data_IF_133958524279
#
_entry.id   IF_133958524279
#
_cell.length_a   1.000
_cell.length_b   1.000
_cell.length_c   1.000
_cell.angle_alpha   90.00
_cell.angle_beta   90.00
_cell.angle_gamma   90.00
#
_symmetry.space_group_name_H-M   'P 1'
#
loop_
_entity.id
_entity.type
_entity.pdbx_description
1 polymer ?
#
# COMPACT_ATOMS: atom_id res chain seq x y z
N UNK A 1 -19.22 1.68 -19.79
CA UNK A 1 -19.13 2.48 -18.68
C UNK A 1 -20.81 2.49 -18.02
N UNK A 2 -21.96 2.82 -18.83
CA UNK A 2 -23.55 2.80 -18.44
C UNK A 2 -24.58 1.22 -18.73
N UNK A 3 -23.91 0.14 -19.24
CA UNK A 3 -23.92 -1.19 -19.19
C UNK A 3 -23.89 -1.69 -18.21
N UNK A 4 -22.59 -1.33 -17.50
CA UNK A 4 -22.19 -1.93 -16.36
C UNK A 4 -22.88 -1.36 -15.10
N UNK A 5 -23.17 -0.20 -15.10
CA UNK A 5 -23.46 0.49 -13.89
C UNK A 5 -25.40 -0.22 -13.88
N UNK A 6 -25.96 -0.34 -15.08
CA UNK A 6 -27.19 -1.42 -15.30
C UNK A 6 -27.27 -2.68 -14.89
N UNK A 7 -26.54 -3.29 -15.41
CA UNK A 7 -25.89 -5.10 -14.49
C UNK A 7 -25.74 -4.84 -13.06
N UNK A 8 -24.76 -3.87 -12.37
CA UNK A 8 -24.77 -3.79 -11.14
C UNK A 8 -25.66 -3.39 -10.49
N UNK A 9 -26.23 -2.46 -10.76
CA UNK A 9 -27.77 -1.44 -9.80
C UNK A 9 -28.85 -2.72 -10.23
N UNK A 10 -29.01 -3.23 -11.20
CA UNK A 10 -30.02 -4.59 -11.53
C UNK A 10 -29.29 -5.56 -10.58
N UNK A 11 -28.29 -6.24 -10.54
CA UNK A 11 -27.88 -7.31 -9.54
C UNK A 11 -28.01 -6.83 -8.21
N UNK A 12 -27.85 -5.53 -7.79
CA UNK A 12 -27.96 -5.35 -5.86
C UNK A 12 -29.33 -5.30 -5.56
N UNK A 13 -30.11 -4.66 -6.43
CA UNK A 13 -31.35 -4.62 -5.98
C UNK A 13 -32.00 -6.40 -5.92
N UNK A 14 -31.65 -7.06 -6.75
CA UNK A 14 -31.95 -8.65 -6.86
C UNK A 14 -31.27 -9.38 -5.57
N UNK A 15 -30.80 -8.20 -4.67
CA UNK A 15 -29.51 -9.42 -4.07
C UNK A 15 -28.96 -8.47 -3.07
N UNK A 16 -30.23 -7.60 -2.20
CA UNK A 16 -29.98 -6.47 -1.23
C UNK A 16 -29.46 -7.04 0.14
N UNK A 17 -28.63 -6.10 0.81
CA UNK A 17 -27.72 -6.67 2.00
C UNK A 17 -29.27 -6.36 3.32
N UNK A 18 -28.52 -7.21 4.43
CA UNK A 18 -29.20 -7.05 5.47
C UNK A 18 -29.34 -5.27 6.02
N UNK A 19 -30.24 -5.31 7.00
CA UNK A 19 -30.09 -3.52 7.73
C UNK A 19 -28.88 -3.55 8.20
N UNK A 20 -28.76 -2.05 8.33
CA UNK A 20 -27.37 -1.62 8.53
C UNK A 20 -26.04 -2.22 7.58
N UNK A 21 -25.77 -3.07 7.06
CA UNK A 21 -24.93 -3.57 5.94
C UNK A 21 -24.76 -2.60 4.93
N UNK A 22 -23.54 -2.34 4.87
CA UNK A 22 -23.26 -1.12 3.55
C UNK A 22 -22.68 -1.98 2.48
N UNK A 23 -22.78 -1.59 1.26
CA UNK A 23 -22.33 -1.79 0.43
C UNK A 23 -20.61 -1.18 -0.18
N UNK A 24 -20.16 -2.19 -0.84
CA UNK A 24 -18.54 -1.54 -0.88
C UNK A 24 -18.30 -1.67 -2.34
N UNK A 25 -17.91 -0.52 -2.74
CA UNK A 25 -17.41 -0.29 -3.94
C UNK A 25 -16.03 0.27 -4.15
N UNK A 26 -15.67 -0.55 -5.31
CA UNK A 26 -13.80 -0.24 -5.25
C UNK A 26 -13.80 0.37 -6.89
N UNK A 27 -12.97 1.81 -6.33
CA UNK A 27 -12.94 2.27 -8.02
C UNK A 27 -11.80 2.89 -8.04
N UNK A 28 -11.51 2.86 -9.59
CA UNK A 28 -9.91 3.48 -9.75
C UNK A 28 -9.56 5.45 -9.43
N UNK A 29 -10.71 5.53 -9.32
CA UNK A 29 -10.50 7.25 -8.88
C UNK A 29 -11.91 8.04 -8.13
N UNK A 30 -11.25 9.33 -7.48
CA UNK A 30 -12.41 9.89 -6.55
C UNK A 30 -13.48 10.34 -7.26
N UNK A 31 -12.93 10.91 -8.60
CA UNK A 31 -14.26 11.39 -9.77
C UNK A 31 -14.79 10.17 -10.02
N UNK A 32 -14.58 8.94 -10.42
CA UNK A 32 -15.49 7.83 -10.33
C UNK A 32 -15.75 7.58 -9.31
N UNK A 33 -15.68 7.58 -8.10
CA UNK A 33 -16.15 7.62 -6.86
C UNK A 33 -17.53 8.51 -6.80
N UNK A 34 -17.19 9.58 -6.87
CA UNK A 34 -18.16 10.38 -6.93
C UNK A 34 -19.39 10.42 -7.52
N UNK A 35 -19.05 10.10 -9.31
CA UNK A 35 -19.92 10.45 -9.74
C UNK A 35 -20.72 8.71 -9.93
N UNK A 36 -20.32 8.02 -9.08
CA UNK A 36 -21.17 6.45 -8.65
C UNK A 36 -22.01 6.78 -7.77
N UNK A 37 -21.36 7.52 -6.68
CA UNK A 37 -22.96 8.08 -5.45
C UNK A 37 -23.70 8.33 -5.96
N UNK A 38 -23.21 9.27 -6.79
CA UNK A 38 -24.61 10.64 -7.42
C UNK A 38 -25.51 9.78 -8.01
N UNK A 39 -25.14 8.46 -9.39
CA UNK A 39 -25.67 7.50 -10.22
C UNK A 39 -26.37 6.56 -9.03
N UNK A 40 -26.10 6.10 -8.15
CA UNK A 40 -26.68 5.25 -7.05
C UNK A 40 -28.09 6.10 -6.25
N UNK A 41 -27.47 7.17 -6.02
CA UNK A 41 -28.68 8.30 -5.93
C UNK A 41 -29.98 8.23 -6.87
N UNK A 42 -29.33 8.47 -8.00
CA UNK A 42 -30.57 8.78 -9.03
C UNK A 42 -31.14 7.57 -9.52
N UNK A 43 -30.99 6.22 -9.14
CA UNK A 43 -31.45 5.55 -9.85
C UNK A 43 -32.11 4.88 -8.13
N UNK A 44 -31.86 4.52 -7.46
CA UNK A 44 -32.65 4.13 -6.10
C UNK A 44 -33.58 5.23 -5.34
N UNK A 45 -33.42 6.55 -5.45
CA UNK A 45 -33.40 7.92 -4.51
C UNK A 45 -32.61 8.18 -3.77
N UNK A 46 -31.62 7.59 -2.98
CA UNK A 46 -31.04 7.58 -2.09
C UNK A 46 -29.49 7.02 -2.32
N UNK A 47 -28.42 6.99 -2.19
CA UNK A 47 -27.15 6.86 -1.86
C UNK A 47 -26.73 6.92 -0.07
N UNK A 48 -27.16 6.00 0.38
CA UNK A 48 -26.98 5.31 2.17
C UNK A 48 -26.27 4.64 1.87
N UNK A 49 -25.34 3.89 3.15
CA UNK A 49 -24.37 3.05 3.69
C UNK A 49 -23.76 2.27 2.50
N UNK A 50 -23.18 3.56 1.51
CA UNK A 50 -22.17 3.01 1.01
C UNK A 50 -20.98 3.50 0.96
N UNK A 51 -20.21 2.68 0.82
CA UNK A 51 -18.56 2.40 1.34
C UNK A 51 -17.93 2.61 -0.24
N UNK A 52 -17.42 3.49 -0.82
CA UNK A 52 -16.56 3.55 -1.54
C UNK A 52 -15.21 4.11 -1.33
N UNK A 53 -14.52 3.24 -1.96
CA UNK A 53 -12.89 3.06 -1.93
C UNK A 53 -11.85 2.83 -2.82
N UNK A 54 -10.69 3.41 -3.09
CA UNK A 54 -9.42 2.44 -3.86
C UNK A 54 -9.24 0.90 -2.91
N UNK A 55 -8.83 0.22 -4.62
CA UNK A 55 -8.42 -1.01 -4.08
C UNK A 55 -7.60 -1.14 -2.98
N UNK A 56 -6.23 -0.40 -2.64
CA UNK A 56 -5.29 -0.61 -1.79
C UNK A 56 -5.76 0.11 -0.72
N UNK A 57 -6.71 0.72 -0.38
CA UNK A 57 -7.25 1.57 0.56
C UNK A 57 -8.02 0.00 1.31
N UNK A 58 -8.40 -0.10 0.57
CA UNK A 58 -9.82 -1.71 0.83
C UNK A 58 -8.87 -3.11 1.33
N UNK A 59 -7.77 -3.25 0.66
CA UNK A 59 -6.92 -4.26 0.98
C UNK A 59 -6.44 -4.13 2.05
N UNK A 60 -6.02 -2.81 2.38
CA UNK A 60 -5.26 -2.84 4.27
C UNK A 60 -6.07 -3.12 4.85
N UNK A 61 -7.84 -2.83 4.78
CA UNK A 61 -8.45 -3.25 5.63
C UNK A 61 -9.37 -4.58 5.93
N UNK A 62 -8.76 -5.33 4.48
CA UNK A 62 -9.63 -6.89 4.72
C UNK A 62 -7.94 -7.18 4.87
N UNK A 63 -6.68 -7.07 4.97
CA UNK A 63 -5.70 -8.05 5.53
C UNK A 63 -6.15 -8.03 7.45
N UNK A 64 -6.60 -6.62 7.65
CA UNK A 64 -7.35 -6.41 9.50
C UNK A 64 -7.95 -7.24 9.48
N UNK A 65 -8.79 -6.94 8.77
CA UNK A 65 -10.05 -7.93 9.17
C UNK A 65 -9.88 -9.78 8.85
N UNK A 66 -9.17 -9.75 8.17
CA UNK A 66 -8.39 -11.65 8.37
C UNK A 66 -7.76 -11.68 9.17
N UNK A 67 -6.02 -11.07 9.44
CA UNK A 67 -4.66 -11.17 9.87
C UNK A 67 -5.28 -10.31 11.70
N UNK A 68 -6.56 -9.53 11.93
CA UNK A 68 -6.43 -9.19 13.14
C UNK A 68 -6.28 -8.03 13.27
N UNK A 69 -6.32 -6.88 14.13
CA UNK A 69 -6.80 -5.83 14.35
C UNK A 69 -5.53 -5.20 14.97
N UNK A 70 -5.47 -6.53 15.88
CA UNK A 70 -3.65 -6.15 16.83
C UNK A 70 -2.48 -6.47 16.47
N UNK A 71 -2.88 -7.41 15.22
CA UNK A 71 -1.13 -7.27 14.49
C UNK A 71 -1.12 -6.57 13.18
N UNK A 72 -2.09 -5.66 12.38
CA UNK A 72 -1.79 -5.55 11.38
C UNK A 72 -2.73 -4.14 11.89
N UNK A 73 -1.85 -2.83 11.86
CA UNK A 73 -2.05 -1.33 12.59
C UNK A 73 -2.97 -0.40 11.27
N UNK A 74 -3.36 0.35 11.84
CA UNK A 74 -4.27 0.86 10.99
C UNK A 74 -3.95 1.99 9.88
N UNK A 75 -2.53 1.73 9.74
CA UNK A 75 -1.25 2.86 9.15
C UNK A 75 -0.09 2.01 9.33
N UNK A 76 0.68 1.72 8.11
CA UNK A 76 1.36 0.89 7.89
C UNK A 76 2.92 1.85 8.27
N UNK A 77 3.76 1.50 9.60
CA UNK A 77 4.77 2.01 9.31
C UNK A 77 5.77 2.24 8.17
N UNK A 78 5.61 1.60 7.20
CA UNK A 78 6.08 1.65 5.81
C UNK A 78 5.30 2.42 4.55
N UNK A 79 4.27 2.65 5.17
CA UNK A 79 3.32 3.79 4.31
C UNK A 79 4.54 4.97 3.90
N UNK A 80 3.67 5.75 2.98
CA UNK A 80 4.24 6.92 2.50
C UNK A 80 4.73 8.23 3.71
N UNK A 81 3.41 8.08 4.30
CA UNK A 81 2.99 9.17 5.15
C UNK A 81 4.52 9.02 6.14
N UNK A 82 4.35 7.99 7.12
CA UNK A 82 5.23 7.79 8.06
C UNK A 82 7.13 7.27 7.42
N UNK A 83 6.95 7.05 5.95
CA UNK A 83 8.51 7.01 5.89
C UNK A 83 8.49 8.25 5.51
N UNK A 84 7.99 9.10 5.06
CA UNK A 84 8.66 10.59 4.55
C UNK A 84 8.68 11.36 6.06
N UNK A 85 8.44 11.00 7.00
CA UNK A 85 9.05 11.87 8.67
C UNK A 85 10.12 10.92 9.20
N UNK A 86 10.22 9.34 8.94
CA UNK A 86 11.21 8.26 9.06
C UNK A 86 12.57 9.01 8.74
N UNK A 87 12.19 9.18 7.48
CA UNK A 87 13.43 9.97 6.50
C UNK A 87 13.91 11.25 6.59
N UNK A 88 12.82 12.28 6.95
CA UNK A 88 13.24 13.46 7.65
C UNK A 88 14.32 13.27 8.46
N UNK A 89 13.97 12.14 9.32
CA UNK A 89 14.88 12.24 10.76
C UNK A 89 16.21 11.36 10.47
N UNK A 90 16.32 10.37 9.84
CA UNK A 90 17.43 9.36 9.38
C UNK A 90 18.37 9.82 8.33
N UNK A 91 18.00 10.53 7.25
CA UNK A 91 18.77 11.19 6.59
C UNK A 91 20.36 11.82 7.23
N UNK A 92 19.81 12.37 7.31
CA UNK A 92 21.07 13.43 8.49
C UNK A 92 21.97 12.93 9.23
N UNK A 93 21.46 11.58 9.60
CA UNK A 93 22.44 10.65 10.45
C UNK A 93 23.52 9.70 9.53
N UNK A 94 23.21 9.64 8.58
CA UNK A 94 23.30 8.85 7.54
C UNK A 94 24.09 9.06 6.51
N UNK A 95 24.15 10.82 6.50
CA UNK A 95 25.15 11.05 5.20
C UNK A 95 26.77 11.40 5.64
N UNK A 96 27.25 10.94 6.86
CA UNK A 96 28.71 10.71 7.30
C UNK A 96 29.02 9.55 6.38
N UNK A 97 28.30 8.68 6.22
CA UNK A 97 28.54 7.19 5.91
C UNK A 97 29.28 7.43 4.21
N UNK A 98 30.38 7.24 3.36
CA UNK A 98 30.60 7.28 2.12
C UNK A 98 29.57 6.52 1.09
N UNK A 99 28.85 5.48 1.43
CA UNK A 99 27.68 4.74 0.65
C UNK A 99 26.78 6.20 0.29
N UNK A 100 26.73 7.07 1.20
CA UNK A 100 25.47 8.18 0.63
C UNK A 100 26.06 9.65 0.25
N UNK A 101 27.34 8.74 -0.55
CA UNK A 101 27.85 10.20 -0.64
C UNK A 101 26.82 10.51 -2.26
N UNK A 102 26.03 10.05 -2.92
CA UNK A 102 25.11 10.46 -4.02
C UNK A 102 23.62 11.63 -3.02
N UNK A 103 23.18 11.01 -1.77
CA UNK A 103 22.16 11.81 -1.19
C UNK A 103 22.92 12.96 -0.56
N UNK A 104 24.10 13.25 0.02
CA UNK A 104 25.35 14.07 1.03
C UNK A 104 25.72 15.22 -0.38
N UNK A 105 25.87 14.43 -1.38
CA UNK A 105 25.87 15.74 -2.51
C UNK A 105 24.28 16.39 -2.85
N UNK A 106 23.61 15.89 -2.92
CA UNK A 106 22.10 16.50 -2.76
C UNK A 106 21.66 17.88 -1.73
N UNK A 107 21.87 17.18 -0.80
CA UNK A 107 21.78 18.21 0.73
C UNK A 107 22.87 18.61 0.91
N UNK A 108 23.88 19.38 -0.32
CA UNK A 108 25.00 19.68 0.41
C UNK A 108 24.76 21.06 1.42
N UNK A 109 23.12 21.91 0.46
CA UNK A 109 23.33 22.76 1.32
C UNK A 109 22.63 22.94 2.79
N UNK A 110 22.13 22.18 3.17
CA UNK A 110 21.68 21.88 4.40
C UNK A 110 20.37 22.31 4.93
N UNK A 111 18.92 22.45 3.14
CA UNK A 111 17.99 22.92 3.88
C UNK A 111 16.73 21.75 3.77
N UNK A 112 16.21 22.66 4.73
CA UNK A 112 14.80 21.29 5.28
C UNK A 112 14.16 21.20 4.23
N UNK A 113 13.78 22.19 3.09
CA UNK A 113 12.46 21.91 2.22
C UNK A 113 13.23 20.86 1.09
N UNK A 114 14.47 21.06 0.99
CA UNK A 114 15.52 19.98 -0.22
C UNK A 114 15.28 18.77 0.66
N UNK A 115 15.63 18.44 2.23
CA UNK A 115 15.35 17.27 2.71
C UNK A 115 14.13 16.77 2.47
N UNK A 116 12.82 17.61 3.18
CA UNK A 116 11.78 17.02 2.87
C UNK A 116 11.09 16.61 1.41
N UNK A 117 11.66 17.36 0.41
CA UNK A 117 11.40 16.55 -0.85
C UNK A 117 11.79 15.68 -1.29
N UNK A 118 13.19 15.39 -1.18
CA UNK A 118 14.19 13.77 -1.15
C UNK A 118 13.35 12.83 -0.20
N UNK A 119 13.09 13.04 1.44
CA UNK A 119 11.79 12.10 1.85
C UNK A 119 10.65 11.67 1.22
N UNK A 120 10.24 12.32 0.98
CA UNK A 120 8.89 12.92 0.19
C UNK A 120 9.12 11.70 -1.43
N UNK A 121 10.40 11.69 -2.06
CA UNK A 121 10.60 10.95 -2.93
C UNK A 121 11.30 9.61 -2.99
N UNK A 122 11.83 9.51 -2.02
CA UNK A 122 12.32 8.23 -1.63
C UNK A 122 11.27 7.30 -0.90
N UNK A 123 10.36 8.08 -0.21
CA UNK A 123 9.07 7.40 0.51
C UNK A 123 8.09 6.51 -0.92
N UNK A 124 7.89 7.46 -1.65
CA UNK A 124 7.17 7.30 -2.59
C UNK A 124 7.75 6.05 -3.58
N UNK A 125 9.10 5.78 -3.73
CA UNK A 125 10.07 4.87 -4.23
C UNK A 125 10.00 4.26 -3.46
N UNK A 126 9.62 3.68 -1.68
CA UNK A 126 9.55 2.65 -1.00
C UNK A 126 8.09 1.92 -1.18
N UNK A 127 7.70 2.95 -1.77
CA UNK A 127 6.07 2.37 -1.49
C UNK A 127 5.60 1.72 -2.80
N UNK A 128 6.10 2.80 -3.48
CA UNK A 128 6.20 2.13 -5.67
C UNK A 128 6.84 0.01 -5.24
N UNK A 129 8.06 0.20 -4.49
CA UNK A 129 8.92 -1.08 -4.35
C UNK A 129 8.39 -2.10 -3.36
N UNK A 130 7.44 -1.79 -3.09
CA UNK A 130 6.54 -2.69 -1.51
C UNK A 130 5.44 -3.44 -2.24
N UNK A 131 5.01 -2.33 -3.85
CA UNK A 131 3.84 -3.61 -4.58
C UNK A 131 4.49 -3.46 -5.57
N UNK A 132 5.98 -3.12 -6.52
CA UNK A 132 5.80 -4.14 -7.53
C UNK A 132 7.39 -4.61 -7.53
N UNK A 133 7.91 -4.57 -6.66
CA UNK A 133 9.46 -5.22 -6.19
C UNK A 133 9.76 -4.97 -5.04
N UNK A 134 8.63 -6.16 -4.37
CA UNK A 134 8.54 -6.78 -3.13
C UNK A 134 9.98 -7.65 -2.59
N UNK A 135 10.45 -8.23 -3.26
CA UNK A 135 11.63 -9.42 -3.93
C UNK A 135 13.15 -8.64 -3.03
N UNK A 136 13.21 -7.21 -4.35
CA UNK A 136 13.87 -6.43 -3.65
C UNK A 136 14.04 -5.89 -2.44
N UNK A 137 13.02 -5.25 -2.03
CA UNK A 137 12.95 -4.71 -0.07
C UNK A 137 13.33 -6.31 0.70
N UNK A 138 13.16 -7.45 0.13
CA UNK A 138 13.01 -8.54 0.68
C UNK A 138 14.56 -8.84 0.66
N UNK A 139 15.14 -8.79 -0.18
CA UNK A 139 16.54 -9.26 -0.57
C UNK A 139 17.62 -7.96 0.12
N UNK A 140 17.43 -6.73 0.08
CA UNK A 140 18.12 -5.86 0.98
C UNK A 140 18.00 -5.81 2.45
N UNK A 141 16.73 -6.15 2.84
CA UNK A 141 16.32 -6.25 4.15
C UNK A 141 17.25 -7.45 5.02
N UNK A 142 17.05 -8.50 4.06
CA UNK A 142 18.38 -9.26 4.60
C UNK A 142 19.93 -9.49 3.89
N UNK A 143 20.15 -8.33 3.83
CA UNK A 143 22.03 -7.96 3.57
C UNK A 143 22.00 -8.04 2.51
N UNK A 144 20.89 -8.47 1.22
CA UNK A 144 21.56 -8.85 -0.19
C UNK A 144 21.84 -7.81 -0.94
N UNK A 145 22.78 -6.93 -1.44
CA UNK A 145 22.18 -5.93 -2.15
C UNK A 145 22.60 -6.21 -3.79
N UNK A 146 21.17 -6.59 -4.13
CA UNK A 146 20.94 -7.01 -5.31
C UNK A 146 19.73 -6.77 -6.17
N UNK A 147 19.42 -7.13 -6.97
CA UNK A 147 17.90 -7.09 -8.11
C UNK A 147 17.67 -7.87 -8.56
N UNK A 148 16.18 -7.73 -8.90
CA UNK A 148 15.57 -8.72 -9.72
C UNK A 148 14.93 -8.80 -10.24
N UNK A 149 15.52 -9.25 -11.84
CA UNK A 149 14.69 -8.90 -13.09
C UNK A 149 13.19 -9.59 -13.00
N UNK A 150 12.22 -8.77 -14.13
CA UNK A 150 10.80 -9.92 -13.98
C UNK A 150 10.85 -11.35 -14.18
N UNK A 151 12.00 -11.55 -14.82
CA UNK A 151 12.06 -12.77 -15.43
C UNK A 151 12.76 -13.60 -14.01
N UNK A 152 13.10 -13.65 -12.86
CA UNK A 152 13.83 -13.79 -11.62
C UNK A 152 15.13 -14.20 -11.84
N UNK A 153 15.95 -13.41 -12.69
CA UNK A 153 17.38 -13.17 -12.81
C UNK A 153 17.92 -12.30 -11.58
N UNK A 154 18.53 -12.89 -11.06
CA UNK A 154 19.65 -11.94 -9.99
C UNK A 154 21.01 -11.36 -10.86
N UNK A 155 20.94 -9.96 -10.33
CA UNK A 155 21.90 -9.21 -10.67
C UNK A 155 22.25 -8.40 -9.15
N UNK A 156 23.84 -8.26 -9.12
CA UNK A 156 24.00 -7.45 -8.05
C UNK A 156 23.49 -5.50 -8.25
N UNK A 157 23.40 -5.48 -7.32
CA UNK A 157 22.91 -3.84 -7.17
C UNK A 157 24.40 -2.97 -7.66
N UNK A 158 24.32 -2.26 -8.57
CA UNK A 158 25.30 -0.99 -9.02
C UNK A 158 25.91 -0.30 -7.90
N UNK A 159 27.23 -0.28 -7.62
CA UNK A 159 27.62 0.66 -6.35
C UNK A 159 27.43 1.82 -6.38
N UNK A 160 26.97 2.52 -7.05
CA UNK A 160 26.60 3.77 -7.28
C UNK A 160 24.97 3.70 -6.51
N UNK A 161 24.09 2.32 -6.34
CA UNK A 161 22.80 2.32 -5.77
C UNK A 161 22.60 1.49 -4.63
N UNK A 162 23.84 1.44 -3.78
CA UNK A 162 23.88 0.35 -2.80
C UNK A 162 23.38 1.19 -1.72
N UNK A 163 23.23 2.47 -1.85
CA UNK A 163 22.79 3.58 -0.83
C UNK A 163 20.88 2.79 -0.19
N UNK A 164 20.42 2.62 -1.81
CA UNK A 164 19.02 2.10 -1.37
C UNK A 164 19.05 0.78 -0.41
N UNK A 165 19.53 -0.24 -0.68
CA UNK A 165 19.65 -1.25 0.25
C UNK A 165 19.74 -0.46 1.40
N UNK A 166 20.16 -0.60 1.45
CA UNK A 166 21.53 0.28 2.83
C UNK A 166 20.51 1.43 3.96
N UNK A 167 19.88 1.74 2.89
CA UNK A 167 18.80 3.21 3.64
C UNK A 167 17.27 2.54 3.68
N UNK A 168 16.80 1.00 3.00
CA UNK A 168 15.82 0.67 3.78
C UNK A 168 16.51 -0.22 5.02
N UNK A 169 17.51 -0.65 4.54
CA UNK A 169 18.09 -1.51 6.04
C UNK A 169 17.70 -0.43 7.46
N UNK A 170 18.06 0.91 7.19
CA UNK A 170 18.51 1.95 7.93
C UNK A 170 16.23 1.95 8.38
N UNK A 171 15.85 2.16 7.49
CA UNK A 171 14.24 2.55 7.72
C UNK A 171 13.77 1.48 8.85
N UNK A 172 14.05 0.16 8.10
CA UNK A 172 13.65 -1.34 9.29
C UNK A 172 14.24 -1.07 10.67
N UNK A 173 15.62 -0.97 10.17
CA UNK A 173 15.83 -1.30 12.26
C UNK A 173 15.32 0.08 12.76
N UNK A 174 14.39 1.09 12.31
CA UNK A 174 14.52 2.44 12.88
C UNK A 174 12.63 2.22 13.25
N UNK A 175 12.43 1.34 12.93
CA UNK A 175 10.76 0.66 12.62
C UNK A 175 10.86 -0.29 14.44
N UNK A 176 9.69 -0.29 15.23
CA UNK A 176 9.57 -0.92 16.59
C UNK A 176 9.33 -2.13 16.03
N UNK A 177 10.51 -3.49 17.04
CA UNK A 177 10.60 -4.82 16.52
C UNK A 177 9.13 -5.61 16.42
N UNK A 178 7.66 -5.46 16.53
CA UNK A 178 6.84 -5.64 16.54
C UNK A 178 6.41 -5.05 14.82
N UNK A 179 6.42 -4.47 14.17
CA UNK A 179 5.98 -3.78 13.30
C UNK A 179 7.24 -4.24 11.71
N UNK A 180 8.41 -4.18 11.93
CA UNK A 180 9.41 -4.77 11.06
C UNK A 180 8.68 -5.60 10.39
N UNK A 181 8.34 -6.07 10.48
CA UNK A 181 7.33 -7.42 9.65
C UNK A 181 6.09 -7.35 8.80
N UNK A 182 5.26 -5.84 9.58
CA UNK A 182 4.44 -5.89 8.64
C UNK A 182 4.59 -4.42 7.53
N UNK A 183 5.60 -5.38 6.89
CA UNK A 183 5.36 -4.37 5.26
C UNK A 183 4.31 -4.79 4.27
N UNK A 184 3.88 -3.98 3.15
CA UNK A 184 2.40 -4.34 2.61
C UNK A 184 2.91 -5.87 1.91
N UNK A 185 3.90 -6.68 1.67
CA UNK A 185 4.16 -7.46 1.01
C UNK A 185 3.63 -8.30 1.68
N UNK A 186 4.65 -8.83 2.78
CA UNK A 186 4.37 -9.70 3.76
C UNK A 186 2.97 -9.47 4.82
N UNK A 187 2.22 -8.66 4.69
CA UNK A 187 0.91 -8.98 4.98
C UNK A 187 -0.32 -9.48 3.98
N UNK A 188 0.50 -9.11 2.50
CA UNK A 188 -0.50 -9.53 1.74
C UNK A 188 0.46 -11.11 1.52
N UNK A 189 1.06 -11.56 1.81
CA UNK A 189 0.99 -13.20 1.66
C UNK A 189 0.66 -14.01 2.75
N UNK A 190 1.00 -13.57 3.75
CA UNK A 190 0.24 -13.86 4.89
C UNK A 190 -1.51 -14.08 5.01
N UNK A 191 -2.00 -12.72 4.11
CA UNK A 191 -3.03 -12.97 3.82
C UNK A 191 -3.42 -13.94 2.98
N UNK A 192 -3.19 -14.36 1.64
CA UNK A 192 -3.34 -14.91 1.00
C UNK A 192 -3.01 -16.30 1.05
N UNK A 193 -2.19 -16.74 1.97
CA UNK A 193 -1.62 -18.09 2.93
C UNK A 193 -3.00 -18.60 3.87
N UNK A 194 -3.32 -17.82 5.01
CA UNK A 194 -4.12 -18.19 5.85
C UNK A 194 -6.07 -17.99 4.92
N UNK A 195 -6.02 -17.55 4.25
CA UNK A 195 -7.07 -17.11 2.85
C UNK A 195 -6.93 -18.81 2.62
N UNK A 196 -6.16 -18.96 1.36
CA UNK A 196 -5.86 -20.13 1.03
C UNK A 196 -6.01 -21.45 2.04
N UNK A 197 -6.02 -21.88 2.93
CA UNK A 197 -5.58 -22.39 4.26
C UNK A 197 -7.41 -22.77 4.91
N UNK A 198 -8.12 -21.63 4.20
CA UNK A 198 -9.42 -21.16 4.91
C UNK A 198 -9.52 -21.19 6.24
N UNK A 199 -8.69 -20.15 6.75
CA UNK A 199 -8.53 -19.79 8.26
C UNK A 199 -9.68 -18.79 8.34
N UNK A 200 -10.64 -18.96 9.54
CA UNK A 200 -11.42 -17.52 9.74
C UNK A 200 -11.38 -16.18 9.87
N UNK A 201 -11.45 -15.52 9.16
CA UNK A 201 -11.17 -14.02 9.49
C UNK A 201 -11.54 -13.79 11.39
N UNK A 202 -10.12 -12.90 11.93
CA UNK A 202 -10.47 -12.72 12.74
C UNK A 202 -11.05 -11.60 13.51
N UNK A 203 -11.56 -10.43 12.17
CA UNK A 203 -12.43 -9.41 12.59
C UNK A 203 -13.61 -9.26 11.17
N UNK A 204 -14.52 -8.49 10.98
CA UNK A 204 -15.56 -8.29 10.02
C UNK A 204 -14.87 -8.41 8.91
N UNK A 205 -15.51 -8.77 7.89
CA UNK A 205 -14.75 -8.56 6.32
C UNK A 205 -16.39 -8.25 5.34
N UNK A 206 -16.00 -7.33 4.54
CA UNK A 206 -17.82 -7.53 3.71
C UNK A 206 -18.06 -8.80 3.07
N UNK A 207 -19.75 -8.72 3.44
CA UNK A 207 -20.26 -10.16 2.79
C UNK A 207 -20.12 -10.14 1.28
N UNK A 208 -19.59 -8.38 0.33
CA UNK A 208 -19.44 -8.47 -0.49
C UNK A 208 -18.68 -7.47 -0.88
N UNK A 209 -18.01 -7.68 -2.38
CA UNK A 209 -17.34 -6.21 -2.90
C UNK A 209 -17.66 -5.70 -4.57
N UNK A 210 -18.02 -4.83 -4.99
CA UNK A 210 -18.29 -4.70 -6.16
C UNK A 210 -16.86 -4.14 -6.77
N UNK A 211 -16.31 -4.21 -8.00
CA UNK A 211 -15.24 -3.58 -8.59
C UNK A 211 -16.03 -2.92 -9.15
N UNK A 212 -15.86 -1.53 -9.71
CA UNK A 212 -16.37 -0.99 -10.83
C UNK A 212 -15.38 0.25 -11.38
N UNK A 213 -15.46 -0.24 -12.76
CA UNK A 213 -14.77 0.87 -13.41
C UNK A 213 -13.43 0.48 -13.27
N UNK A 214 -12.87 -0.26 -12.81
CA UNK A 214 -11.23 -0.61 -12.92
C UNK A 214 -10.73 -1.29 -14.03
N UNK A 215 -9.68 -0.69 -14.71
CA UNK A 215 -9.00 -1.31 -16.25
C UNK A 215 -7.95 -1.71 -15.79
N UNK A 216 -7.27 -1.73 -14.48
CA UNK A 216 -6.02 -2.73 -13.96
C UNK A 216 -6.19 -2.32 -12.69
N UNK A 217 -5.25 -3.63 -11.91
CA UNK A 217 -5.43 -3.85 -10.08
C UNK A 217 -3.91 -4.86 -10.42
N UNK A 218 -2.96 -4.54 -9.83
CA UNK A 218 -1.53 -4.56 -9.35
C UNK A 218 -1.47 -6.25 -8.79
#
# INVERSE_FOLDING_TARGET
MEQLRAAVFQWLRNHPLGALESEIFLVQSNGVAEWLKIALAEEIGICAASRVALPARFLWDAYRGMLGRDRVPPISAFDKGPLTWRLMRLLPTLLADPVFAPLRHFLADGEAERRLQLAERLADLFDQYQVYRADWLDDWAAGRDQLRTARGEVAPLPEDQRWQGQLWRAVIDDVEPHERGLGRSTVHTEFVRASAAGEAPLGRLPRRVVIFGVSALP
#
